data_IF_891371927142
#
_entry.id   IF_891371927142
#
_cell.length_a   1.000
_cell.length_b   1.000
_cell.length_c   1.000
_cell.angle_alpha   90.00
_cell.angle_beta   90.00
_cell.angle_gamma   90.00
#
_symmetry.space_group_name_H-M   'P 1'
#
loop_
_entity.id
_entity.type
_entity.pdbx_description
1 polymer ?
#
# COMPACT_ATOMS: atom_id res chain seq x y z
N UNK A 1 -24.09 -15.82 27.25
CA UNK A 1 -23.65 -15.94 25.97
C UNK A 1 -22.78 -15.22 25.97
N UNK A 2 -21.13 -15.73 25.23
CA UNK A 2 -20.46 -14.63 24.69
C UNK A 2 -21.64 -13.61 23.83
N UNK A 3 -21.35 -11.94 24.30
CA UNK A 3 -21.88 -11.08 22.50
C UNK A 3 -20.78 -10.81 21.97
N UNK A 4 -20.67 -11.75 20.71
CA UNK A 4 -20.15 -11.19 19.58
C UNK A 4 -20.08 -10.05 19.38
N UNK A 5 -19.61 -8.97 19.47
CA UNK A 5 -19.65 -7.31 19.31
C UNK A 5 -19.08 -6.85 18.47
N UNK A 6 -17.63 -7.57 17.59
CA UNK A 6 -17.01 -7.04 16.54
C UNK A 6 -16.57 -8.12 15.14
N UNK A 7 -16.68 -7.64 13.94
CA UNK A 7 -16.19 -8.61 13.04
C UNK A 7 -14.39 -9.65 12.66
N UNK A 8 -14.17 -8.86 13.97
CA UNK A 8 -13.29 -9.95 14.06
C UNK A 8 -13.43 -10.92 15.20
N UNK A 9 -14.70 -10.99 16.14
CA UNK A 9 -14.80 -12.28 16.62
C UNK A 9 -15.66 -12.57 16.00
N UNK A 10 -16.36 -12.49 14.90
CA UNK A 10 -17.42 -12.36 14.09
C UNK A 10 -16.95 -13.43 12.97
N UNK A 11 -15.84 -13.07 12.71
CA UNK A 11 -14.77 -14.00 11.58
C UNK A 11 -14.77 -15.43 12.46
N UNK A 12 -14.33 -15.54 13.41
CA UNK A 12 -14.01 -16.46 14.36
C UNK A 12 -15.46 -17.56 14.04
N UNK A 13 -16.78 -16.93 14.08
CA UNK A 13 -17.90 -17.80 14.04
C UNK A 13 -18.69 -17.88 12.74
N UNK A 14 -18.42 -16.63 11.92
CA UNK A 14 -18.86 -16.99 10.20
C UNK A 14 -18.05 -17.68 9.60
N UNK A 15 -18.49 -18.30 8.61
CA UNK A 15 -17.97 -18.56 7.36
C UNK A 15 -17.18 -17.52 6.74
N UNK A 16 -15.35 -18.15 6.06
CA UNK A 16 -14.66 -17.19 5.56
C UNK A 16 -14.97 -16.34 4.24
N UNK A 17 -16.18 -17.19 4.11
CA UNK A 17 -16.86 -16.91 2.63
C UNK A 17 -17.69 -15.74 2.57
N UNK A 18 -18.05 -15.47 3.35
CA UNK A 18 -19.06 -14.50 3.84
C UNK A 18 -18.76 -12.71 4.68
N UNK A 19 -17.63 -12.73 5.38
CA UNK A 19 -17.51 -11.77 6.06
C UNK A 19 -15.73 -11.58 5.79
N UNK A 20 -15.55 -10.64 5.05
CA UNK A 20 -14.03 -10.11 5.40
C UNK A 20 -13.59 -8.98 5.81
N UNK A 21 -12.63 -8.32 6.19
CA UNK A 21 -12.30 -7.08 6.85
C UNK A 21 -11.36 -6.16 5.97
N UNK A 22 -12.22 -5.05 5.50
CA UNK A 22 -11.66 -4.25 4.33
C UNK A 22 -11.10 -2.94 5.21
N UNK A 23 -9.55 -2.96 5.30
CA UNK A 23 -8.68 -1.45 5.78
C UNK A 23 -8.80 -0.69 4.48
N UNK A 24 -9.80 -0.29 4.07
CA UNK A 24 -9.69 0.65 2.95
C UNK A 24 -9.56 1.78 3.39
N UNK A 25 -9.57 3.02 2.98
CA UNK A 25 -9.89 4.68 2.80
C UNK A 25 -10.26 4.98 0.97
N UNK A 26 -11.10 6.23 1.17
CA UNK A 26 -10.74 6.62 0.13
C UNK A 26 -10.47 8.15 -0.13
N UNK A 27 -9.79 8.33 -0.74
CA UNK A 27 -9.32 9.79 -1.08
C UNK A 27 -8.91 10.29 -2.70
N UNK A 28 -9.19 11.55 -2.95
CA UNK A 28 -8.89 12.17 -3.67
C UNK A 28 -7.08 12.11 -4.04
N UNK A 29 -7.07 11.21 -5.75
CA UNK A 29 -5.86 10.99 -6.27
C UNK A 29 -4.82 12.16 -5.94
N UNK A 30 -5.33 13.30 -6.26
CA UNK A 30 -4.68 14.66 -6.11
C UNK A 30 -3.61 14.77 -4.53
N UNK A 31 -4.42 14.45 -3.69
CA UNK A 31 -3.82 14.84 -2.58
C UNK A 31 -2.77 13.56 -1.75
N UNK A 32 -2.35 12.60 -2.90
CA UNK A 32 -1.39 11.45 -3.11
C UNK A 32 -0.06 12.83 -3.03
N UNK A 33 1.12 12.51 -2.35
CA UNK A 33 2.44 12.92 -2.54
C UNK A 33 3.27 11.40 -2.94
N UNK A 34 4.21 11.80 -3.29
CA UNK A 34 5.40 10.99 -3.94
C UNK A 34 6.56 11.47 -3.06
N UNK A 35 7.71 10.53 -1.97
CA UNK A 35 8.17 11.24 -1.46
C UNK A 35 9.82 10.84 -2.42
N UNK A 36 10.28 12.07 -2.70
CA UNK A 36 11.63 12.52 -3.53
C UNK A 36 12.38 11.10 -2.83
N UNK A 37 13.02 10.81 -3.92
CA UNK A 37 14.11 9.38 -3.50
C UNK A 37 13.59 8.01 -2.85
N UNK A 38 12.56 7.89 -3.18
CA UNK A 38 11.57 6.88 -2.01
C UNK A 38 11.50 5.68 -2.80
N UNK A 39 10.82 5.80 -4.09
CA UNK A 39 11.08 5.00 -5.62
C UNK A 39 12.52 4.79 -5.86
N UNK A 40 12.71 4.14 -5.31
CA UNK A 40 14.20 3.30 -5.77
C UNK A 40 14.49 3.21 -7.32
N UNK A 41 13.46 2.65 -8.20
CA UNK A 41 14.22 2.49 -8.94
C UNK A 41 14.12 3.79 -9.74
N UNK A 42 13.55 4.71 -9.31
CA UNK A 42 13.57 5.91 -10.13
C UNK A 42 14.53 6.31 -9.48
N UNK A 43 15.40 6.45 -8.53
CA UNK A 43 16.27 7.14 -8.06
C UNK A 43 17.38 6.67 -8.46
N UNK A 44 17.33 4.94 -9.13
CA UNK A 44 18.89 4.34 -9.79
C UNK A 44 18.45 4.41 -10.95
N UNK A 45 17.86 4.74 -11.77
CA UNK A 45 17.45 4.40 -13.51
C UNK A 45 16.97 6.09 -13.87
N UNK A 46 17.51 6.53 -14.31
CA UNK A 46 17.52 8.04 -15.29
C UNK A 46 16.65 7.38 -16.21
N UNK A 47 15.23 8.48 -16.57
CA UNK A 47 14.12 8.22 -17.36
C UNK A 47 13.74 6.59 -17.07
N UNK A 48 13.47 5.97 -16.00
CA UNK A 48 12.68 4.73 -15.84
C UNK A 48 11.47 4.95 -16.21
N UNK A 49 11.29 6.45 -16.17
CA UNK A 49 9.08 6.31 -16.80
C UNK A 49 9.01 6.75 -17.71
N UNK A 50 9.69 6.71 -18.49
CA UNK A 50 10.40 7.10 -19.80
C UNK A 50 10.41 5.72 -20.58
N UNK A 51 10.88 4.54 -20.23
CA UNK A 51 10.67 3.60 -20.84
C UNK A 51 9.51 2.97 -21.39
N UNK A 52 9.61 2.74 -23.02
CA UNK A 52 8.66 2.23 -23.59
C UNK A 52 7.78 1.15 -22.28
N UNK A 53 8.16 0.43 -22.07
CA UNK A 53 7.56 -0.85 -21.06
C UNK A 53 6.60 -0.08 -19.98
N UNK A 54 7.36 0.75 -19.24
CA UNK A 54 6.96 1.34 -18.17
C UNK A 54 5.68 2.13 -18.72
N UNK A 55 5.82 3.07 -19.80
CA UNK A 55 4.92 4.00 -20.38
C UNK A 55 3.94 3.05 -20.73
N UNK A 56 3.51 2.02 -21.08
CA UNK A 56 2.90 1.17 -21.77
C UNK A 56 2.21 0.41 -20.70
N UNK A 57 2.42 -0.04 -19.34
CA UNK A 57 2.08 -0.38 -18.22
C UNK A 57 1.21 0.56 -17.67
N UNK A 58 1.59 1.87 -17.50
CA UNK A 58 0.57 2.42 -16.91
C UNK A 58 -0.64 3.28 -17.66
N UNK A 59 -0.55 3.27 -19.47
CA UNK A 59 -1.32 3.06 -20.01
C UNK A 59 -2.61 1.90 -19.79
N UNK A 60 -1.77 0.96 -19.91
CA UNK A 60 -3.25 -0.55 -19.72
C UNK A 60 -3.57 -0.21 -17.94
N UNK A 61 -3.21 0.18 -17.18
CA UNK A 61 -3.42 0.68 -15.70
C UNK A 61 -4.57 1.77 -15.97
N UNK A 62 -4.39 3.35 -16.63
CA UNK A 62 -4.85 4.13 -17.12
C UNK A 62 -6.30 4.05 -17.61
N UNK A 63 -6.41 2.99 -18.90
CA UNK A 63 -7.71 2.14 -19.63
C UNK A 63 -8.56 1.76 -18.17
N UNK A 64 -7.77 0.83 -17.77
CA UNK A 64 -8.81 -0.13 -16.64
C UNK A 64 -9.43 0.85 -15.66
N UNK A 65 -8.89 2.26 -15.00
CA UNK A 65 -9.24 2.92 -13.96
C UNK A 65 -10.85 3.85 -15.36
N UNK A 66 -10.44 3.99 -16.42
CA UNK A 66 -11.54 4.36 -16.95
C UNK A 66 -12.64 3.79 -17.31
N UNK A 67 -12.30 1.97 -17.60
CA UNK A 67 -12.94 1.48 -17.36
C UNK A 67 -14.26 0.79 -16.45
N UNK A 68 -13.88 1.77 -15.26
CA UNK A 68 -14.05 1.21 -13.92
C UNK A 68 -13.51 -0.15 -13.16
N UNK A 69 -12.82 -1.22 -13.67
CA UNK A 69 -11.91 -2.63 -13.30
C UNK A 69 -11.89 -2.26 -12.19
N UNK A 70 -12.04 -3.16 -11.22
CA UNK A 70 -10.92 -3.49 -9.92
C UNK A 70 -9.63 -3.25 -10.14
N UNK A 71 -9.33 -2.36 -9.71
CA UNK A 71 -7.70 -1.74 -9.00
C UNK A 71 -6.89 -2.15 -7.87
N UNK A 72 -5.95 -2.70 -7.51
CA UNK A 72 -5.45 -2.68 -6.59
C UNK A 72 -5.16 -1.70 -5.52
N UNK A 73 -5.35 -0.97 -4.22
CA UNK A 73 -5.49 -0.01 -3.62
C UNK A 73 -4.17 0.33 -3.39
N UNK A 74 -4.07 1.85 -3.04
CA UNK A 74 -2.89 2.89 -2.91
C UNK A 74 -2.10 2.28 -1.79
N UNK A 75 -0.78 1.56 -1.78
CA UNK A 75 0.11 1.74 0.38
C UNK A 75 0.31 3.12 0.24
N UNK A 76 -0.50 3.80 1.33
CA UNK A 76 0.22 5.07 1.69
C UNK A 76 0.45 5.11 3.02
N UNK A 77 1.85 6.13 3.67
CA UNK A 77 1.92 6.67 4.80
C UNK A 77 1.56 8.06 5.10
N UNK A 78 0.79 8.54 6.34
CA UNK A 78 0.34 9.90 6.53
C UNK A 78 1.73 9.69 7.29
N UNK A 79 2.02 11.18 7.19
CA UNK A 79 3.34 12.02 7.97
C UNK A 79 2.72 13.41 7.62
N UNK A 80 2.70 14.04 8.90
CA UNK A 80 2.31 15.60 9.66
C UNK A 80 1.32 16.06 8.59
N UNK A 81 0.09 14.78 8.61
CA UNK A 81 -0.95 15.44 8.11
C UNK A 81 -0.85 15.29 6.68
N UNK A 82 0.25 14.86 5.65
CA UNK A 82 0.24 14.38 4.11
C UNK A 82 0.37 13.45 3.95
N UNK A 83 -0.16 12.69 2.60
CA UNK A 83 -0.54 11.53 2.32
C UNK A 83 0.55 11.10 1.38
N UNK A 84 1.69 10.01 1.78
CA UNK A 84 3.01 9.70 0.81
C UNK A 84 2.68 8.44 0.18
N UNK A 85 2.91 8.42 -1.39
CA UNK A 85 3.09 7.09 -1.76
C UNK A 85 4.00 5.79 -1.19
N UNK A 86 3.48 4.97 -0.74
CA UNK A 86 4.80 3.90 -0.32
C UNK A 86 5.04 2.64 -1.49
N UNK A 87 3.36 2.35 -1.64
CA UNK A 87 3.61 1.37 -2.87
C UNK A 87 2.42 2.02 -3.98
N UNK A 88 2.58 1.60 -5.31
CA UNK A 88 1.44 1.83 -6.35
C UNK A 88 1.77 3.22 -6.99
N UNK A 89 3.21 3.77 -6.85
CA UNK A 89 3.27 4.90 -8.00
C UNK A 89 3.26 5.11 -9.26
N UNK A 90 3.23 3.82 -9.83
CA UNK A 90 2.73 3.42 -11.28
C UNK A 90 0.77 3.82 -11.10
N UNK A 91 0.32 3.13 -10.00
CA UNK A 91 -0.79 3.49 -10.14
C UNK A 91 -1.52 4.80 -9.82
N UNK A 92 -0.66 5.46 -8.76
CA UNK A 92 -1.38 6.93 -8.99
C UNK A 92 -0.60 8.00 -10.46
N UNK A 93 0.37 7.98 -11.08
CA UNK A 93 0.26 8.67 -12.38
C UNK A 93 -0.48 7.88 -13.34
N UNK A 94 -1.25 6.33 -13.52
CA UNK A 94 -1.74 5.80 -14.11
C UNK A 94 -3.50 6.89 -13.85
N UNK A 95 -3.50 6.63 -12.54
CA UNK A 95 -5.00 7.61 -12.52
C UNK A 95 -4.98 9.04 -12.64
N UNK A 96 -3.71 10.30 -12.50
CA UNK A 96 -3.46 11.13 -13.41
C UNK A 96 -3.47 11.36 -14.89
N UNK A 97 -3.27 10.54 -14.96
CA UNK A 97 -3.18 10.30 -16.50
C UNK A 97 -4.60 10.16 -17.10
N UNK A 98 -5.48 9.19 -16.68
CA UNK A 98 -6.90 8.55 -17.05
C UNK A 98 -7.57 10.21 -16.58
N UNK A 99 -7.35 10.83 -15.50
CA UNK A 99 -8.13 12.24 -15.00
C UNK A 99 -7.44 13.09 -16.10
N UNK A 100 -6.45 13.68 -16.41
CA UNK A 100 -6.27 14.43 -17.62
C UNK A 100 -6.71 14.02 -19.12
N UNK A 101 -7.13 12.64 -18.55
CA UNK A 101 -7.78 12.40 -20.39
C UNK A 101 -8.83 12.13 -20.03
N UNK A 102 -9.74 13.28 -19.07
CA UNK A 102 -11.40 13.54 -18.90
C UNK A 102 -12.21 12.12 -18.57
N UNK A 103 -11.26 11.09 -17.41
CA UNK A 103 -11.65 10.33 -16.37
C UNK A 103 -12.31 11.48 -15.63
N UNK A 104 -14.06 10.70 -15.16
CA UNK A 104 -14.25 10.78 -13.84
C UNK A 104 -13.98 10.19 -12.74
N UNK A 105 -13.03 9.83 -12.10
CA UNK A 105 -12.17 9.62 -10.98
C UNK A 105 -12.07 11.01 -9.92
N UNK A 106 -13.30 10.38 -9.02
CA UNK A 106 -13.08 11.45 -8.05
C UNK A 106 -12.16 11.10 -6.50
N UNK A 107 -12.53 9.63 -6.62
CA UNK A 107 -12.09 9.17 -5.25
C UNK A 107 -10.88 7.08 -5.86
N UNK A 108 -10.05 7.66 -4.82
CA UNK A 108 -9.34 6.15 -5.29
C UNK A 108 -8.76 5.33 -3.86
N UNK A 109 -8.97 3.65 -3.65
CA UNK A 109 -8.87 3.12 -2.47
C UNK A 109 -7.40 2.97 -2.04
N UNK A 110 -7.12 3.62 -0.97
CA UNK A 110 -5.91 3.42 -0.51
C UNK A 110 -6.11 2.62 1.10
N UNK A 111 -4.86 2.07 1.20
CA UNK A 111 -4.89 1.51 2.63
C UNK A 111 -3.32 2.09 3.45
N UNK A 112 -3.91 2.41 4.46
CA UNK A 112 -2.36 3.12 5.21
C UNK A 112 -1.81 2.13 5.39
N UNK A 113 -0.07 2.16 5.32
CA UNK A 113 0.40 1.45 5.92
C UNK A 113 1.09 1.39 7.47
N UNK A 114 0.39 0.56 8.26
CA UNK A 114 0.94 0.61 9.78
C UNK A 114 2.05 0.15 9.84
N UNK A 115 3.09 1.17 9.87
CA UNK A 115 4.28 0.71 10.05
C UNK A 115 4.83 0.94 11.82
N UNK A 116 5.36 0.28 12.64
CA UNK A 116 5.93 0.34 13.77
C UNK A 116 4.79 0.39 15.42
N UNK A 117 3.45 -0.52 15.43
CA UNK A 117 4.00 -1.32 16.70
C UNK A 117 4.37 -2.87 16.84
N UNK A 118 5.19 -3.64 16.10
CA UNK A 118 5.25 -4.49 15.78
C UNK A 118 6.92 -4.99 15.42
N UNK A 119 8.23 -3.63 15.78
CA UNK A 119 9.42 -3.87 15.65
C UNK A 119 9.77 -3.25 17.26
N UNK A 120 9.15 -3.26 18.21
CA UNK A 120 9.01 -3.01 20.01
C UNK A 120 9.38 -4.06 20.82
N UNK A 121 9.41 -5.29 20.29
CA UNK A 121 9.21 -6.92 20.70
C UNK A 121 10.58 -7.06 20.04
N UNK A 122 11.41 -6.73 19.35
CA UNK A 122 12.60 -7.45 18.84
C UNK A 122 13.72 -7.31 19.72
N UNK A 123 13.86 -6.95 20.83
CA UNK A 123 15.04 -6.21 21.60
C UNK A 123 14.97 -7.64 22.55
N UNK A 124 14.26 -8.62 23.26
CA UNK A 124 14.23 -8.90 24.54
C UNK A 124 14.41 -10.46 24.43
N UNK A 125 14.88 -10.76 23.18
CA UNK A 125 15.36 -12.33 22.64
C UNK A 125 16.48 -12.93 21.92
N UNK A 126 17.41 -12.16 22.01
CA UNK A 126 18.45 -12.54 21.48
C UNK A 126 20.08 -12.20 21.91
N UNK A 127 20.07 -12.39 23.13
CA UNK A 127 21.31 -11.66 24.12
C UNK A 127 21.18 -12.79 25.22
N UNK A 128 20.87 -13.89 25.18
CA UNK A 128 21.50 -15.15 26.02
C UNK A 128 21.28 -16.66 25.07
N UNK A 129 22.28 -16.73 24.42
CA UNK A 129 22.68 -18.34 24.51
C UNK A 129 23.76 -18.08 23.32
N UNK A 130 24.88 -17.64 23.42
CA UNK A 130 26.06 -18.36 22.71
C UNK A 130 27.52 -18.09 23.66
N UNK A 131 27.43 -18.75 24.34
CA UNK A 131 28.88 -19.39 25.55
C UNK A 131 29.49 -20.62 24.48
N UNK A 132 30.80 -20.21 24.07
CA UNK A 132 31.50 -21.10 23.06
C UNK A 132 31.89 -22.13 24.31
N UNK A 133 31.83 -23.28 25.13
CA UNK A 133 32.26 -23.73 25.91
C UNK A 133 33.62 -24.33 25.25
N UNK A 134 34.82 -23.90 24.98
CA UNK A 134 36.09 -24.51 25.07
C UNK A 134 36.66 -25.34 25.76
N UNK A 135 36.70 -26.23 25.93
CA UNK A 135 37.61 -26.90 26.76
C UNK A 135 38.93 -27.10 26.54
N UNK A 136 39.83 -26.97 28.12
CA UNK A 136 41.29 -27.59 27.37
C UNK A 136 41.25 -28.11 29.50
#
# INVERSE_FOLDING_TARGET
MAVINSLRALKGVTAPEELKKGDGFTISPQLLLEEEGFNTRGAFCEDYYERPDIKAGIRVLADAYKRGDYVPPIIVKVIDGKVYVREGHRRRRAILLAIEEGADIQFVQVVEHKGDEAEQSLSDRHQQRWAPSFST
#
